data_IF_659966702363
#
_entry.id   IF_659966702363
#
_cell.length_a   1.000
_cell.length_b   1.000
_cell.length_c   1.000
_cell.angle_alpha   90.00
_cell.angle_beta   90.00
_cell.angle_gamma   90.00
#
_symmetry.space_group_name_H-M   'P 1'
#
loop_
_entity.id
_entity.type
_entity.pdbx_description
1 polymer ?
#
# COMPACT_ATOMS: atom_id res chain seq x y z
N UNK A 1 2.49 -22.02 -17.90
CA UNK A 1 3.14 -20.19 -17.58
C UNK A 1 3.92 -20.13 -16.14
N UNK A 2 4.47 -19.34 -16.44
CA UNK A 2 5.86 -19.04 -14.87
C UNK A 2 5.08 -18.15 -14.21
N UNK A 3 4.50 -18.69 -12.93
CA UNK A 3 4.00 -17.99 -12.29
C UNK A 3 4.63 -17.27 -11.36
N UNK A 4 6.12 -17.44 -10.84
CA UNK A 4 7.01 -16.44 -10.40
C UNK A 4 7.28 -15.53 -10.68
N UNK A 5 7.02 -15.04 -12.13
CA UNK A 5 7.54 -13.31 -12.45
C UNK A 5 6.05 -12.92 -12.42
N UNK A 6 4.95 -13.11 -12.79
CA UNK A 6 3.80 -11.87 -12.19
C UNK A 6 3.88 -11.27 -10.60
N UNK A 7 4.10 -12.76 -9.74
CA UNK A 7 3.91 -12.96 -8.08
C UNK A 7 5.34 -11.71 -7.91
N UNK A 8 6.57 -12.05 -8.38
CA UNK A 8 7.55 -10.78 -7.98
C UNK A 8 7.54 -9.48 -8.47
N UNK A 9 7.18 -9.41 -9.83
CA UNK A 9 6.58 -8.23 -10.67
C UNK A 9 5.72 -7.69 -10.14
N UNK A 10 4.43 -8.09 -9.15
CA UNK A 10 3.30 -7.48 -8.39
C UNK A 10 4.06 -7.21 -7.33
N UNK A 11 4.69 -7.76 -6.37
CA UNK A 11 5.05 -7.65 -5.20
C UNK A 11 6.06 -6.50 -5.36
N UNK A 12 6.98 -6.16 -5.72
CA UNK A 12 7.64 -4.89 -6.33
C UNK A 12 6.93 -3.89 -6.47
N UNK A 13 6.16 -4.16 -7.77
CA UNK A 13 5.43 -3.04 -8.12
C UNK A 13 3.99 -2.37 -6.61
N UNK A 14 4.05 -3.26 -5.47
CA UNK A 14 3.22 -2.91 -5.24
C UNK A 14 3.95 -2.64 -3.45
N UNK A 15 5.34 -2.81 -3.26
CA UNK A 15 5.63 -1.96 -2.78
C UNK A 15 6.52 -0.40 -3.17
N UNK A 16 6.72 -0.22 -4.54
CA UNK A 16 6.51 1.20 -4.80
C UNK A 16 5.63 1.67 -4.94
N UNK A 17 4.11 1.32 -4.84
CA UNK A 17 2.77 2.07 -4.39
C UNK A 17 2.10 2.29 -3.50
N UNK A 18 3.02 1.58 -2.26
CA UNK A 18 2.97 1.75 -0.95
C UNK A 18 3.94 2.86 -0.56
N UNK A 19 5.10 2.86 -1.33
CA UNK A 19 6.33 3.76 -0.75
C UNK A 19 5.42 5.46 -1.47
N UNK A 20 5.33 5.20 -2.45
CA UNK A 20 4.25 6.95 -3.01
C UNK A 20 2.81 7.45 -2.09
N UNK A 21 2.70 6.00 -1.38
CA UNK A 21 1.37 6.34 -0.83
C UNK A 21 1.46 6.56 0.68
N UNK A 22 2.74 6.56 1.36
CA UNK A 22 3.28 6.82 2.68
C UNK A 22 3.19 7.83 3.35
N UNK A 23 3.26 9.05 2.17
CA UNK A 23 2.86 10.10 3.16
C UNK A 23 1.79 10.87 3.38
N UNK A 24 0.66 10.17 2.72
CA UNK A 24 -1.15 10.63 2.38
C UNK A 24 -1.61 9.80 3.83
N UNK A 25 -0.88 8.36 3.99
CA UNK A 25 -1.42 7.03 4.72
C UNK A 25 -0.72 7.69 6.19
N UNK A 26 0.45 8.20 6.43
CA UNK A 26 0.59 8.97 7.75
C UNK A 26 -0.34 9.67 8.16
N UNK A 27 -0.57 10.81 7.47
CA UNK A 27 -1.31 12.15 7.71
C UNK A 27 -2.57 11.69 7.79
N UNK A 28 -3.43 11.07 7.03
CA UNK A 28 -4.69 9.92 7.52
C UNK A 28 -4.74 9.64 8.60
N UNK A 29 -3.81 8.92 8.75
CA UNK A 29 -3.54 7.81 10.37
C UNK A 29 -3.33 9.02 11.64
N UNK A 30 -2.62 9.75 11.39
CA UNK A 30 -2.24 11.15 12.16
C UNK A 30 -3.89 12.22 12.76
N UNK A 31 -4.46 12.27 11.55
CA UNK A 31 -6.04 13.00 11.50
C UNK A 31 -6.87 12.07 12.97
N UNK A 32 -6.92 10.75 11.93
CA UNK A 32 -7.77 10.34 12.75
C UNK A 32 -7.70 9.30 14.15
N UNK A 33 -6.61 9.67 14.68
CA UNK A 33 -6.18 8.93 15.84
C UNK A 33 -5.87 10.69 16.95
N UNK A 34 -6.04 11.65 16.12
CA UNK A 34 -6.17 12.61 17.16
C UNK A 34 -7.27 13.21 17.88
N UNK A 35 -7.49 13.78 18.33
CA UNK A 35 -9.30 14.98 18.71
C UNK A 35 -9.37 15.75 17.83
N UNK A 36 -10.81 16.12 17.69
CA UNK A 36 -11.35 16.65 16.08
C UNK A 36 -10.90 18.27 16.32
N UNK A 37 -10.63 18.98 17.72
CA UNK A 37 -10.06 20.27 17.73
C UNK A 37 -8.22 20.47 17.25
N UNK A 38 -7.72 19.49 17.13
CA UNK A 38 -5.92 19.27 17.39
C UNK A 38 -6.09 20.00 15.83
N UNK A 39 -6.62 19.71 14.75
CA UNK A 39 -6.54 20.14 13.22
C UNK A 39 -7.22 20.85 12.65
N UNK A 40 -7.52 22.19 12.76
CA UNK A 40 -9.01 22.77 12.57
C UNK A 40 -8.72 23.10 10.95
N UNK A 41 -7.18 23.11 10.55
CA UNK A 41 -7.28 22.97 8.62
C UNK A 41 -7.14 21.32 8.10
N UNK A 42 -7.52 20.82 9.03
CA UNK A 42 -7.17 19.16 8.36
C UNK A 42 -5.90 18.56 8.19
N UNK A 43 -5.94 18.06 6.90
CA UNK A 43 -4.32 17.78 6.38
C UNK A 43 -3.16 18.72 6.59
N UNK A 44 -3.85 19.84 5.98
CA UNK A 44 -2.95 20.68 6.17
C UNK A 44 -2.10 21.20 7.00
N UNK A 45 -3.40 21.46 8.23
CA UNK A 45 -2.39 21.84 10.10
C UNK A 45 -1.52 20.79 10.09
N UNK A 46 -1.94 18.94 10.35
CA UNK A 46 -0.97 18.07 10.26
C UNK A 46 0.35 17.97 9.77
N UNK A 47 0.20 18.26 8.47
CA UNK A 47 1.38 18.42 7.38
C UNK A 47 2.32 19.33 8.24
N UNK A 48 1.98 20.41 8.49
CA UNK A 48 2.83 22.00 8.87
C UNK A 48 3.14 21.31 10.13
N UNK A 49 2.84 21.18 10.79
CA UNK A 49 3.18 20.23 12.54
C UNK A 49 4.05 19.61 12.09
N UNK A 50 3.87 17.84 11.26
CA UNK A 50 4.72 16.75 11.03
C UNK A 50 6.07 17.65 10.64
N UNK A 51 6.17 18.51 9.60
CA UNK A 51 6.93 18.61 9.16
C UNK A 51 7.92 19.45 10.02
N UNK A 52 7.45 20.69 10.70
CA UNK A 52 7.98 21.34 12.00
C UNK A 52 8.53 20.72 12.90
N UNK A 53 8.19 19.50 14.10
CA UNK A 53 8.40 18.81 14.83
C UNK A 53 9.56 17.79 14.60
N UNK A 54 8.83 16.78 13.59
CA UNK A 54 9.42 15.58 13.26
C UNK A 54 10.42 15.53 12.35
N UNK A 55 10.20 16.73 11.37
CA UNK A 55 10.97 16.69 9.78
C UNK A 55 10.51 15.89 8.75
N UNK A 56 10.74 15.56 7.33
CA UNK A 56 10.32 14.78 6.34
C UNK A 56 10.09 13.20 6.39
N UNK A 57 11.25 13.09 7.25
CA UNK A 57 11.15 11.53 7.48
C UNK A 57 9.86 10.69 8.23
N UNK A 58 9.15 11.87 8.81
CA UNK A 58 8.27 11.35 10.12
C UNK A 58 6.85 10.66 8.57
N UNK A 59 7.25 11.39 7.26
CA UNK A 59 5.65 10.70 6.57
C UNK A 59 6.20 9.60 6.20
N UNK A 60 7.46 8.71 6.25
CA UNK A 60 8.33 7.18 5.87
C UNK A 60 7.67 6.51 7.43
N UNK A 61 7.16 7.06 8.98
CA UNK A 61 7.25 6.06 9.85
C UNK A 61 5.95 5.06 9.81
N UNK A 62 6.90 3.96 9.76
CA UNK A 62 5.98 2.59 9.79
C UNK A 62 5.89 2.10 8.20
N UNK A 63 6.87 2.27 7.13
CA UNK A 63 6.73 1.58 5.55
C UNK A 63 7.70 0.51 6.01
N UNK A 64 8.42 0.19 6.51
CA UNK A 64 8.88 -1.47 6.97
C UNK A 64 7.45 -2.24 7.15
N UNK A 65 6.77 -2.35 8.58
CA UNK A 65 5.70 -2.74 8.54
C UNK A 65 4.50 -3.21 7.52
N UNK A 66 4.36 -1.60 6.48
CA UNK A 66 3.83 -1.82 5.42
C UNK A 66 4.47 -2.56 4.07
N UNK A 67 5.36 -2.62 3.88
CA UNK A 67 6.44 -2.68 3.25
C UNK A 67 6.48 -5.05 3.38
N UNK A 68 6.43 -5.43 4.15
CA UNK A 68 6.32 -6.25 4.45
C UNK A 68 4.90 -7.35 4.73
N UNK A 69 3.91 -6.68 4.94
CA UNK A 69 2.79 -6.73 4.73
C UNK A 69 1.85 -6.86 2.77
N UNK A 70 3.18 -5.97 2.07
CA UNK A 70 2.58 -5.74 0.85
C UNK A 70 2.97 -6.56 -0.10
N UNK A 71 4.14 -6.86 0.28
CA UNK A 71 4.47 -7.94 -0.62
C UNK A 71 3.95 -9.21 -1.13
N UNK A 72 3.32 -9.86 0.40
CA UNK A 72 2.59 -11.35 0.46
C UNK A 72 1.50 -11.34 -0.04
N UNK A 73 0.86 -10.16 0.33
CA UNK A 73 -0.61 -9.53 0.37
C UNK A 73 -0.44 -9.64 -1.41
N UNK A 74 -0.05 -8.98 -2.35
CA UNK A 74 -0.09 -8.46 -3.78
C UNK A 74 0.68 -10.17 -4.22
N UNK A 75 1.48 -10.94 -3.84
CA UNK A 75 1.65 -12.29 -4.88
C UNK A 75 0.37 -12.94 -4.58
N UNK A 76 0.07 -13.32 -3.21
CA UNK A 76 -1.09 -14.08 -2.98
C UNK A 76 -2.38 -13.43 -4.13
N UNK A 77 -2.62 -12.34 -4.13
CA UNK A 77 -3.49 -12.32 -5.52
C UNK A 77 -2.94 -12.28 -6.77
N UNK A 78 -1.90 -11.91 -7.10
CA UNK A 78 -1.10 -12.77 -8.83
C UNK A 78 -1.82 -14.42 -8.99
N UNK A 79 -1.18 -14.93 -7.58
CA UNK A 79 -1.69 -16.53 -7.10
C UNK A 79 -2.75 -16.72 -7.80
N UNK A 80 -3.64 -16.25 -7.10
CA UNK A 80 -5.26 -16.33 -7.08
C UNK A 80 -5.69 -16.18 -8.40
N UNK A 81 -5.19 -14.97 -9.02
CA UNK A 81 -5.59 -14.63 -10.68
C UNK A 81 -5.17 -15.59 -11.11
N UNK A 82 -3.96 -16.33 -11.34
CA UNK A 82 -3.74 -17.36 -12.50
C UNK A 82 -4.17 -18.73 -12.24
N UNK A 83 -4.69 -19.17 -11.02
CA UNK A 83 -5.61 -20.21 -10.84
C UNK A 83 -6.52 -19.81 -11.32
N UNK A 84 -7.07 -18.66 -11.41
CA UNK A 84 -8.37 -18.77 -11.68
C UNK A 84 -8.91 -18.54 -12.96
N UNK A 85 -7.42 -17.86 -14.05
CA UNK A 85 -7.43 -18.15 -15.25
C UNK A 85 -7.10 -19.69 -15.62
N UNK A 86 -6.30 -20.14 -15.27
CA UNK A 86 -6.30 -21.79 -15.50
C UNK A 86 -7.00 -22.80 -15.47
N UNK A 87 -8.29 -22.37 -14.29
CA UNK A 87 -9.33 -22.84 -13.61
C UNK A 87 -10.15 -22.44 -14.80
N UNK A 88 -10.50 -21.56 -15.68
CA UNK A 88 -11.37 -20.72 -16.84
C UNK A 88 -11.31 -21.69 -17.58
N UNK A 89 -9.88 -21.84 -18.47
CA UNK A 89 -9.31 -21.68 -19.67
C UNK A 89 -9.89 -23.71 -19.88
N UNK A 90 -9.66 -24.25 -18.60
CA UNK A 90 -9.80 -25.66 -18.35
C UNK A 90 -11.13 -25.91 -18.52
N UNK A 91 -11.92 -25.67 -18.39
CA UNK A 91 -13.58 -25.20 -17.95
C UNK A 91 -14.23 -24.96 -19.12
N UNK A 92 -13.93 -24.32 -19.69
CA UNK A 92 -14.74 -22.91 -20.64
C UNK A 92 -13.84 -22.34 -21.64
N UNK A 93 -13.11 -23.33 -22.37
CA UNK A 93 -12.01 -23.11 -23.09
C UNK A 93 -12.75 -22.38 -24.84
N UNK A 94 -13.79 -22.03 -24.83
CA UNK A 94 -14.85 -21.33 -25.90
C UNK A 94 -15.39 -20.19 -24.99
N UNK A 95 -14.44 -19.72 -24.33
CA UNK A 95 -14.78 -18.30 -23.67
C UNK A 95 -13.57 -17.73 -23.96
#
# INVERSE_FOLDING_TARGET
VSLWQPMFAGGVAGIGNWILAMPADVLKSRLQTSTMEKYPRGMRSALEELLKLEGWGALYRGLIPVIIRAFPANAICFLGIEVTINILDTYFPWL
#
